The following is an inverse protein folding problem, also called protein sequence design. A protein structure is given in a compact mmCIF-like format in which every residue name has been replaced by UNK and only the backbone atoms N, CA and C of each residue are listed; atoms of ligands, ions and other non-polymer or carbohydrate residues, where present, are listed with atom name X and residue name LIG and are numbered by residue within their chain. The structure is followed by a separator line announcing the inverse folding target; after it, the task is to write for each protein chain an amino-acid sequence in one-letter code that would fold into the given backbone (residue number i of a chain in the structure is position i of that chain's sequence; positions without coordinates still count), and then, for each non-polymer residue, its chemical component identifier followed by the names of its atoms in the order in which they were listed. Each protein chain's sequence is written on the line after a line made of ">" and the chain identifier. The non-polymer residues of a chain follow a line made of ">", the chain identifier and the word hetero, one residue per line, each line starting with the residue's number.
data_IF_054241028741
#
_entry.id   IF_054241028741
#
_cell.length_a   1.000
_cell.length_b   1.000
_cell.length_c   1.000
_cell.angle_alpha   90.00
_cell.angle_beta   90.00
_cell.angle_gamma   90.00
#
_symmetry.space_group_name_H-M   'P 1'
#
loop_
_entity.id
_entity.type
_entity.pdbx_description
1 polymer ?
#
# COMPACT_ATOMS: atom_id res chain seq x y z
N UNK A 1 -30.62 42.75 43.99
CA UNK A 1 -31.48 42.42 42.19
C UNK A 1 -30.69 41.46 41.73
N UNK A 2 -30.93 40.31 41.02
CA UNK A 2 -31.04 38.99 40.73
C UNK A 2 -29.13 39.07 39.64
N UNK A 3 -28.54 37.74 39.83
CA UNK A 3 -27.46 37.62 39.08
C UNK A 3 -27.79 36.26 38.19
N UNK A 4 -27.73 36.84 36.75
CA UNK A 4 -28.23 36.15 35.78
C UNK A 4 -27.64 35.30 35.49
N UNK A 5 -27.98 33.79 35.46
CA UNK A 5 -27.26 32.60 35.30
C UNK A 5 -27.20 32.36 33.82
N UNK A 6 -25.86 32.45 33.24
CA UNK A 6 -25.58 31.93 31.82
C UNK A 6 -25.92 30.55 31.58
N UNK A 7 -26.39 29.96 31.52
CA UNK A 7 -26.26 28.73 30.85
C UNK A 7 -25.47 27.99 30.19
N UNK A 8 -24.46 27.00 30.25
CA UNK A 8 -23.34 26.42 29.69
C UNK A 8 -24.05 25.49 28.58
N UNK A 9 -24.08 26.13 27.30
CA UNK A 9 -24.24 24.52 26.26
C UNK A 9 -22.83 23.74 26.37
N UNK A 10 -23.29 22.80 26.99
CA UNK A 10 -22.44 21.40 26.80
C UNK A 10 -22.32 20.92 25.48
N UNK A 11 -20.96 21.10 25.32
CA UNK A 11 -20.79 20.52 23.72
C UNK A 11 -20.68 19.36 23.66
N UNK A 12 -21.47 18.37 22.21
CA UNK A 12 -21.45 17.37 22.11
C UNK A 12 -20.71 17.01 21.64
N UNK A 13 -20.36 15.47 22.37
CA UNK A 13 -19.17 14.72 22.26
C UNK A 13 -18.85 14.25 20.67
N UNK A 14 -17.95 14.57 20.03
CA UNK A 14 -17.66 14.53 18.66
C UNK A 14 -17.62 13.23 18.37
N UNK A 15 -18.35 12.66 17.12
CA UNK A 15 -18.95 11.32 16.23
C UNK A 15 -17.39 10.37 16.57
N UNK A 16 -17.31 9.46 16.77
CA UNK A 16 -15.76 8.50 16.47
C UNK A 16 -15.98 8.74 15.14
N UNK A 17 -15.21 8.94 14.30
CA UNK A 17 -14.50 8.38 12.96
C UNK A 17 -14.34 6.89 12.78
N UNK A 18 -14.92 6.13 12.17
CA UNK A 18 -14.87 4.66 12.08
C UNK A 18 -13.98 4.59 10.98
N UNK A 19 -13.23 4.17 11.36
CA UNK A 19 -11.48 4.10 10.49
C UNK A 19 -12.12 2.88 9.61
N UNK A 20 -12.11 2.40 8.43
CA UNK A 20 -12.75 1.22 7.97
C UNK A 20 -10.97 0.18 8.18
N UNK A 21 -11.38 -0.96 8.95
CA UNK A 21 -10.59 -1.31 9.65
C UNK A 21 -10.16 -2.35 8.14
N UNK A 22 -9.04 -1.99 7.56
CA UNK A 22 -8.88 -2.91 6.23
C UNK A 22 -8.09 -4.19 6.55
N UNK A 23 -9.52 -5.12 6.16
CA UNK A 23 -9.00 -6.69 6.80
C UNK A 23 -7.67 -7.01 6.02
N UNK A 24 -7.01 -7.35 7.36
CA UNK A 24 -5.79 -7.86 6.89
C UNK A 24 -6.00 -9.14 6.03
N UNK A 25 -4.85 -8.87 4.53
CA UNK A 25 -5.06 -9.76 3.86
C UNK A 25 -4.01 -10.75 4.63
N UNK A 26 -4.41 -12.15 4.67
CA UNK A 26 -3.27 -13.05 5.29
C UNK A 26 -2.50 -13.24 4.43
N UNK A 27 -1.06 -14.10 4.76
CA UNK A 27 -0.44 -13.88 3.55
C UNK A 27 -0.32 -14.90 2.77
N UNK A 28 0.18 -14.51 1.51
CA UNK A 28 -0.08 -15.41 0.38
C UNK A 28 -0.26 -17.39 0.57
N UNK A 29 -1.27 -17.79 0.96
CA UNK A 29 -0.94 -19.44 1.44
C UNK A 29 -0.07 -20.12 1.07
N UNK A 30 0.52 -21.14 1.89
CA UNK A 30 1.99 -21.81 1.46
C UNK A 30 2.21 -21.82 0.41
N UNK A 31 3.40 -21.36 -0.29
CA UNK A 31 3.40 -21.59 -1.62
C UNK A 31 3.68 -23.22 -1.94
N UNK A 32 2.77 -23.64 -3.13
CA UNK A 32 2.46 -24.77 -3.29
C UNK A 32 4.04 -25.26 -3.58
N UNK A 33 4.65 -26.52 -2.56
CA UNK A 33 5.75 -26.74 -2.81
C UNK A 33 5.82 -27.41 -4.01
N UNK A 34 7.17 -27.36 -4.65
CA UNK A 34 7.38 -28.04 -5.96
C UNK A 34 7.06 -29.58 -5.67
N UNK A 35 6.13 -30.35 -6.00
CA UNK A 35 5.57 -31.19 -6.07
C UNK A 35 7.17 -32.40 -6.87
N UNK A 36 7.37 -33.42 -6.35
CA UNK A 36 8.92 -33.93 -6.35
C UNK A 36 8.83 -34.63 -7.71
N UNK A 37 9.11 -35.04 -8.69
CA UNK A 37 9.32 -35.36 -9.45
C UNK A 37 9.57 -37.07 -9.06
N UNK A 38 8.18 -37.99 -9.14
CA UNK A 38 8.29 -39.19 -8.74
C UNK A 38 8.75 -40.30 -9.61
N UNK A 39 10.36 -40.48 -9.36
CA UNK A 39 11.11 -41.27 -9.74
C UNK A 39 10.35 -42.86 -9.50
N UNK A 40 9.61 -43.21 -10.93
CA UNK A 40 8.94 -44.39 -11.09
C UNK A 40 10.13 -45.24 -12.26
N UNK A 41 10.12 -46.72 -11.89
CA UNK A 41 11.14 -47.72 -12.89
C UNK A 41 10.54 -47.48 -14.53
N UNK A 42 9.26 -46.84 -14.34
CA UNK A 42 8.46 -47.21 -15.72
C UNK A 42 8.65 -45.72 -16.12
N UNK A 43 9.77 -45.66 -17.72
CA UNK A 43 9.27 -44.88 -18.10
C UNK A 43 8.12 -44.05 -18.77
N UNK A 44 7.36 -44.93 -19.14
CA UNK A 44 5.98 -44.29 -19.89
C UNK A 44 4.98 -43.90 -18.81
N UNK A 45 5.24 -43.96 -17.48
CA UNK A 45 4.80 -42.82 -16.36
C UNK A 45 5.57 -41.82 -16.15
N UNK A 46 6.44 -41.93 -16.17
CA UNK A 46 7.15 -40.52 -15.55
C UNK A 46 7.55 -39.36 -16.84
N UNK A 47 7.46 -39.99 -18.12
CA UNK A 47 6.93 -38.87 -19.23
C UNK A 47 5.25 -38.35 -18.87
N UNK A 48 4.58 -39.49 -18.38
CA UNK A 48 3.50 -38.78 -18.24
C UNK A 48 3.18 -37.98 -17.07
N UNK A 49 4.32 -38.03 -16.23
CA UNK A 49 3.69 -37.16 -15.30
C UNK A 49 4.67 -35.75 -15.59
N UNK A 50 5.35 -35.82 -16.27
CA UNK A 50 6.41 -34.77 -16.81
C UNK A 50 5.40 -34.02 -17.57
N UNK A 51 4.70 -34.39 -18.40
CA UNK A 51 3.47 -33.74 -19.32
C UNK A 51 2.92 -32.94 -18.44
N UNK A 52 2.20 -33.50 -17.52
CA UNK A 52 1.10 -32.95 -16.84
C UNK A 52 1.56 -31.91 -15.89
N UNK A 53 3.01 -31.98 -15.22
CA UNK A 53 3.62 -30.87 -14.88
C UNK A 53 4.09 -29.76 -15.50
N UNK A 54 4.05 -30.31 -17.01
CA UNK A 54 4.45 -28.66 -17.74
C UNK A 54 2.97 -28.06 -18.10
N UNK A 55 2.25 -28.60 -17.99
CA UNK A 55 0.95 -28.20 -18.54
C UNK A 55 0.39 -27.01 -17.27
N UNK A 56 0.61 -27.74 -16.01
CA UNK A 56 0.56 -27.37 -14.93
C UNK A 56 1.76 -25.43 -14.64
N UNK A 57 2.87 -25.61 -15.25
CA UNK A 57 3.88 -24.50 -14.84
C UNK A 57 3.04 -23.46 -16.04
N UNK A 58 2.90 -23.85 -17.34
CA UNK A 58 2.62 -23.15 -18.50
C UNK A 58 1.51 -22.30 -18.04
N UNK A 59 0.53 -23.63 -17.09
CA UNK A 59 -0.92 -22.18 -16.83
C UNK A 59 -0.77 -21.62 -15.58
N UNK A 60 0.22 -21.86 -14.81
CA UNK A 60 0.88 -20.76 -13.50
C UNK A 60 1.31 -19.47 -14.60
N UNK A 61 2.30 -19.96 -15.37
CA UNK A 61 3.27 -18.82 -16.05
C UNK A 61 2.41 -17.65 -16.50
N UNK A 62 1.04 -18.53 -17.12
CA UNK A 62 0.12 -17.30 -17.88
C UNK A 62 -1.09 -16.78 -16.99
N UNK A 63 -1.17 -17.29 -15.53
CA UNK A 63 -1.83 -16.95 -15.03
C UNK A 63 -1.01 -15.38 -13.74
N UNK A 64 0.29 -15.86 -14.21
CA UNK A 64 1.89 -14.60 -13.49
C UNK A 64 1.78 -13.57 -14.19
N UNK A 65 1.71 -14.10 -15.72
CA UNK A 65 2.17 -12.70 -16.32
C UNK A 65 0.92 -11.90 -16.65
N UNK A 66 -0.08 -12.44 -16.63
CA UNK A 66 -1.16 -11.58 -16.52
C UNK A 66 -1.28 -10.47 -15.43
N UNK A 67 -0.52 -10.80 -14.57
CA UNK A 67 -0.63 -9.84 -13.04
C UNK A 67 0.78 -8.73 -13.03
N UNK A 68 1.84 -9.32 -14.10
CA UNK A 68 3.21 -9.01 -14.25
C UNK A 68 3.96 -8.73 -15.56
N UNK A 69 3.98 -8.19 -15.88
CA UNK A 69 3.93 -8.15 -17.22
C UNK A 69 5.62 -7.29 -17.40
N UNK A 70 6.60 -8.09 -18.29
CA UNK A 70 7.91 -7.13 -18.30
C UNK A 70 7.58 -6.98 -19.98
N UNK A 71 7.92 -5.47 -20.18
CA UNK A 71 7.32 -4.84 -21.55
C UNK A 71 8.92 -4.01 -21.76
N UNK A 72 9.57 -4.68 -22.74
CA UNK A 72 11.31 -3.07 -22.89
C UNK A 72 11.86 -2.96 -22.12
N UNK A 73 12.04 -3.90 -20.93
CA UNK A 73 12.60 -3.18 -19.28
C UNK A 73 11.58 -2.33 -18.22
N UNK A 74 10.69 -2.29 -19.02
CA UNK A 74 9.42 -2.18 -18.16
C UNK A 74 9.17 -3.16 -17.22
N UNK A 75 8.27 -2.50 -15.78
CA UNK A 75 7.36 -3.87 -14.82
C UNK A 75 5.98 -3.11 -14.81
N UNK A 76 5.04 -3.92 -15.57
CA UNK A 76 3.93 -3.43 -14.72
C UNK A 76 2.99 -4.24 -13.52
N UNK A 77 2.89 -4.01 -12.94
CA UNK A 77 2.47 -4.45 -11.62
C UNK A 77 0.62 -4.39 -12.06
N UNK A 78 -0.17 -4.84 -12.60
CA UNK A 78 -1.73 -5.02 -12.62
C UNK A 78 -2.61 -5.89 -12.04
N UNK A 79 -2.96 -5.18 -10.91
CA UNK A 79 -3.81 -6.43 -9.68
C UNK A 79 -5.37 -5.57 -10.02
N UNK A 80 -6.19 -6.11 -10.10
CA UNK A 80 -7.64 -5.87 -10.03
C UNK A 80 -8.23 -5.79 -8.47
N UNK A 81 -7.93 -6.11 -7.43
CA UNK A 81 -7.76 -6.21 -5.65
C UNK A 81 -6.90 -5.50 -5.47
N UNK A 82 -5.84 -5.88 -5.07
CA UNK A 82 -4.58 -4.99 -3.93
C UNK A 82 -3.69 -5.49 -4.03
N UNK A 83 -2.58 -4.68 -3.55
CA UNK A 83 -1.21 -4.71 -3.65
C UNK A 83 -0.49 -4.85 -2.50
N UNK A 84 -0.19 -6.05 -2.00
CA UNK A 84 0.16 -5.68 0.03
C UNK A 84 2.09 -5.93 -0.43
N UNK A 85 2.81 -4.89 0.19
CA UNK A 85 4.15 -4.45 0.18
C UNK A 85 4.77 -4.93 1.51
N UNK A 86 4.67 -6.03 1.96
CA UNK A 86 6.13 -6.21 3.32
C UNK A 86 7.43 -5.98 3.89
N UNK A 87 8.09 -5.74 4.30
CA UNK A 87 9.11 -6.09 5.13
C UNK A 87 9.40 -6.62 6.00
N UNK A 88 10.30 -7.26 7.09
CA UNK A 88 10.90 -6.98 8.14
C UNK A 88 11.34 -5.76 8.92
N UNK A 89 12.28 -5.66 8.05
CA UNK A 89 13.38 -4.64 7.87
C UNK A 89 13.44 -3.05 7.30
N UNK A 90 13.24 -3.07 6.20
CA UNK A 90 13.40 -1.66 5.38
C UNK A 90 12.68 -2.17 4.02
N UNK A 91 12.14 -1.12 3.01
CA UNK A 91 11.69 -1.35 1.75
C UNK A 91 11.97 -0.12 1.49
N UNK A 92 13.14 0.18 0.49
CA UNK A 92 13.59 1.49 -0.16
C UNK A 92 12.68 1.29 -1.62
N UNK A 93 12.46 2.28 -2.18
CA UNK A 93 12.00 2.62 -3.45
C UNK A 93 12.66 3.93 -4.04
N UNK A 94 13.64 3.48 -5.22
CA UNK A 94 14.42 4.71 -5.76
C UNK A 94 14.10 5.05 -6.96
N UNK A 95 14.09 5.85 -7.66
CA UNK A 95 13.89 6.49 -9.09
C UNK A 95 14.58 7.38 -9.25
N UNK A 96 15.54 6.66 -10.41
CA UNK A 96 16.72 8.14 -11.53
C UNK A 96 16.38 9.03 -11.54
N UNK A 97 14.70 9.61 -11.87
CA UNK A 97 14.29 11.01 -12.54
C UNK A 97 13.12 11.50 -11.45
N UNK A 98 12.09 10.42 -11.43
CA UNK A 98 10.99 10.75 -10.64
C UNK A 98 9.82 9.45 -10.07
N UNK A 99 9.40 9.99 -8.59
CA UNK A 99 8.53 8.61 -8.31
C UNK A 99 7.59 9.92 -8.48
N UNK A 100 6.07 9.59 -8.43
CA UNK A 100 5.06 9.71 -8.82
C UNK A 100 3.73 8.49 -8.48
N UNK A 101 2.95 9.13 -7.63
CA UNK A 101 1.77 8.47 -6.89
C UNK A 101 0.79 9.00 -7.33
N UNK A 102 -0.41 8.69 -7.67
CA UNK A 102 -1.49 8.84 -8.33
C UNK A 102 -2.91 8.37 -7.71
N UNK A 103 -3.26 8.34 -7.23
CA UNK A 103 -4.69 7.91 -6.20
C UNK A 103 -5.55 8.67 -5.68
N UNK A 104 -6.83 8.29 -5.47
CA UNK A 104 -7.61 9.06 -4.66
C UNK A 104 -7.54 9.54 -3.28
N UNK A 105 -6.91 8.82 -2.34
CA UNK A 105 -6.16 9.39 -1.14
C UNK A 105 -5.31 8.44 -1.20
N UNK A 106 -4.14 9.27 -0.47
CA UNK A 106 -3.13 9.03 0.19
C UNK A 106 -2.85 8.99 1.61
N UNK A 107 -2.55 7.79 2.31
CA UNK A 107 -2.39 7.55 3.57
C UNK A 107 -1.18 7.19 3.71
N UNK A 108 0.16 7.99 4.88
CA UNK A 108 0.84 7.85 6.07
C UNK A 108 0.95 7.69 6.79
N UNK A 109 0.97 6.49 7.26
CA UNK A 109 0.69 6.39 9.14
C UNK A 109 2.42 6.32 9.43
N UNK A 110 3.06 7.40 9.66
CA UNK A 110 4.80 7.14 9.82
C UNK A 110 4.89 7.98 11.14
N UNK A 111 5.72 7.62 11.92
CA UNK A 111 6.21 8.16 12.79
C UNK A 111 6.67 9.89 12.62
N UNK A 112 7.54 9.85 11.30
CA UNK A 112 7.78 10.45 10.44
C UNK A 112 7.89 10.43 8.90
N UNK A 113 7.47 11.84 8.46
CA UNK A 113 7.49 11.44 7.03
C UNK A 113 8.77 13.19 6.93
N UNK A 114 9.80 12.26 6.28
CA UNK A 114 10.92 13.70 5.73
C UNK A 114 10.59 13.61 4.15
N UNK A 115 10.63 14.94 4.07
CA UNK A 115 10.21 15.48 2.29
C UNK A 115 11.84 16.26 2.22
N UNK A 116 12.61 16.03 1.27
CA UNK A 116 14.05 17.08 1.20
C UNK A 116 13.42 17.85 0.11
N UNK A 117 13.24 19.46 0.12
CA UNK A 117 13.12 21.22 -0.44
C UNK A 117 11.78 21.38 -0.33
N UNK A 118 11.18 21.59 -1.05
CA UNK A 118 9.72 22.19 -0.87
C UNK A 118 8.52 20.73 -0.95
N UNK A 119 7.70 21.44 -0.05
CA UNK A 119 6.49 20.60 0.00
C UNK A 119 4.99 21.52 -0.66
N UNK A 120 5.00 20.81 -2.11
CA UNK A 120 3.49 21.73 -2.35
C UNK A 120 1.96 20.71 -2.44
N UNK A 121 1.21 21.88 -1.58
CA UNK A 121 -0.28 21.16 -1.37
C UNK A 121 -0.72 22.04 -1.25
N UNK A 122 -1.99 21.68 -1.88
CA UNK A 122 -3.25 22.96 -1.45
C UNK A 122 -3.51 23.00 0.27
N UNK A 123 -3.14 22.34 0.96
CA UNK A 123 -3.73 22.39 2.39
C UNK A 123 -3.03 21.26 2.84
N UNK A 124 -2.45 22.03 3.75
CA UNK A 124 -1.66 21.38 5.53
C UNK A 124 -2.72 21.36 6.38
N UNK A 125 -3.14 20.35 6.85
CA UNK A 125 -4.18 20.22 7.54
C UNK A 125 -3.18 19.36 8.79
N UNK A 126 -2.66 20.38 9.89
CA UNK A 126 -1.97 19.41 11.09
C UNK A 126 -2.47 19.90 12.54
N UNK A 127 -2.37 19.63 13.79
CA UNK A 127 -2.17 19.75 14.75
C UNK A 127 -1.51 20.71 15.37
N UNK A 128 -0.09 20.96 14.75
CA UNK A 128 0.99 21.92 15.19
C UNK A 128 1.55 21.54 14.23
N UNK A 129 2.34 22.69 13.33
CA UNK A 129 3.08 23.35 12.68
C UNK A 129 4.25 24.00 13.35
N UNK A 130 5.19 23.29 12.78
CA UNK A 130 6.66 24.30 13.48
C UNK A 130 7.30 24.27 12.04
N UNK A 131 8.26 25.72 12.10
CA UNK A 131 9.91 26.29 11.44
C UNK A 131 9.84 27.24 11.57
N UNK A 132 11.16 26.94 11.53
CA UNK A 132 11.93 28.36 11.96
C UNK A 132 11.51 29.72 11.28
N UNK A 133 10.62 29.72 9.98
CA UNK A 133 10.24 30.64 8.99
C UNK A 133 8.29 29.88 8.77
N UNK A 134 7.65 31.00 9.19
CA UNK A 134 6.41 30.80 8.38
C UNK A 134 5.78 32.74 7.93
N UNK A 135 5.83 32.13 6.60
CA UNK A 135 5.63 33.71 6.07
C UNK A 135 3.81 33.25 5.92
N UNK A 136 2.53 33.65 6.66
CA UNK A 136 1.78 33.73 6.65
C UNK A 136 0.59 34.52 5.44
N UNK A 137 -0.09 33.69 4.78
CA UNK A 137 -1.02 34.51 3.94
C UNK A 137 -1.68 35.60 4.77
N UNK A 138 -2.04 36.94 3.93
CA UNK A 138 -2.21 38.14 4.82
C UNK A 138 -3.50 38.22 5.93
N UNK A 139 -4.39 37.24 5.59
CA UNK A 139 -5.31 36.99 6.94
C UNK A 139 -4.57 36.00 7.90
N UNK A 140 -3.60 35.42 7.94
CA UNK A 140 -2.96 34.36 9.59
C UNK A 140 -1.85 35.48 10.00
N UNK A 141 -2.01 36.53 10.32
CA UNK A 141 -1.48 37.16 11.29
C UNK A 141 -2.40 38.14 11.93
N UNK A 142 -2.34 37.89 13.73
CA UNK A 142 -2.88 38.15 14.26
C UNK A 142 -2.18 38.60 15.55
#
# INVERSE_FOLDING_TARGET
>A
MKTTGGKSHLAKPARPVTMSTMKRVAPPGARRQCTPVVQSDNTESLVESLRQRLNELETRVAELENIISLQNGDVTINASKSVLIQAQHTVEVTAGSKFMVSATQYECNAAIARFAGLLDCDTVKANLVMGATYTPGAGNVW
#
